data_IF_952674968964
#
_entry.id   IF_952674968964
#
_cell.length_a   1.000
_cell.length_b   1.000
_cell.length_c   1.000
_cell.angle_alpha   90.00
_cell.angle_beta   90.00
_cell.angle_gamma   90.00
#
_symmetry.space_group_name_H-M   'P 1'
#
loop_
_entity.id
_entity.type
_entity.pdbx_description
1 polymer ?
#
# COMPACT_ATOMS: atom_id res chain seq x y z
N UNK A 1 -35.05 -19.35 25.30
CA UNK A 1 -35.09 -19.93 23.93
C UNK A 1 -33.45 -19.88 23.33
N UNK A 2 -32.23 -20.44 23.71
CA UNK A 2 -31.46 -20.13 23.03
C UNK A 2 -31.33 -20.68 21.21
N UNK A 3 -30.90 -19.85 20.78
CA UNK A 3 -30.53 -20.19 19.61
C UNK A 3 -29.00 -20.38 19.17
N UNK A 4 -28.86 -21.52 19.28
CA UNK A 4 -27.01 -21.66 18.63
C UNK A 4 -26.36 -20.99 18.11
N UNK A 5 -25.18 -20.30 17.73
CA UNK A 5 -24.54 -19.83 17.13
C UNK A 5 -23.32 -20.97 16.79
N UNK A 6 -23.79 -21.47 15.82
CA UNK A 6 -22.92 -22.27 14.32
C UNK A 6 -21.59 -22.03 14.56
N UNK A 7 -20.45 -22.58 15.32
CA UNK A 7 -18.96 -22.20 14.97
C UNK A 7 -18.44 -22.23 14.12
N UNK A 8 -19.04 -22.88 12.82
CA UNK A 8 -18.53 -23.39 11.92
C UNK A 8 -18.18 -22.58 10.33
N UNK A 9 -19.00 -21.39 10.64
CA UNK A 9 -18.68 -20.18 9.05
C UNK A 9 -17.24 -19.27 9.41
N UNK A 10 -16.64 -19.70 8.78
CA UNK A 10 -15.64 -18.85 8.55
C UNK A 10 -15.84 -17.10 8.93
N UNK A 11 -14.94 -16.43 9.78
CA UNK A 11 -15.18 -15.05 9.95
C UNK A 11 -15.46 -14.31 9.04
N UNK A 12 -14.69 -14.38 8.03
CA UNK A 12 -14.54 -13.72 6.78
C UNK A 12 -15.78 -13.18 5.89
N UNK A 13 -16.05 -14.36 5.94
CA UNK A 13 -17.81 -14.46 5.35
C UNK A 13 -18.93 -13.23 5.72
N UNK A 14 -18.55 -12.51 6.59
CA UNK A 14 -19.77 -11.60 7.29
C UNK A 14 -19.03 -9.98 7.16
N UNK A 15 -18.50 -9.60 6.19
CA UNK A 15 -17.62 -8.64 6.19
C UNK A 15 -18.75 -7.46 5.15
N UNK A 16 -19.37 -6.75 5.61
CA UNK A 16 -20.55 -6.12 4.93
C UNK A 16 -19.66 -5.22 3.50
N UNK A 17 -20.31 -5.16 2.58
CA UNK A 17 -19.98 -4.59 1.26
C UNK A 17 -20.52 -3.43 1.59
N UNK A 18 -19.61 -2.35 1.74
CA UNK A 18 -19.56 -0.99 1.86
C UNK A 18 -18.20 -0.28 1.18
N UNK A 19 -18.33 1.19 1.41
CA UNK A 19 -17.42 2.00 0.95
C UNK A 19 -16.08 2.12 1.75
N UNK A 20 -15.15 1.49 1.07
CA UNK A 20 -13.68 1.24 2.13
C UNK A 20 -13.02 1.96 3.02
N UNK A 21 -13.50 3.95 2.18
CA UNK A 21 -12.92 4.92 3.00
C UNK A 21 -13.21 6.28 2.21
N UNK A 22 -13.69 7.27 2.59
CA UNK A 22 -14.15 8.85 2.19
C UNK A 22 -12.82 9.04 1.25
N UNK A 23 -11.75 8.74 1.48
CA UNK A 23 -10.49 8.81 0.65
C UNK A 23 -10.50 7.98 -0.65
N UNK A 24 -11.12 7.12 -0.96
CA UNK A 24 -11.03 6.07 -2.54
C UNK A 24 -11.21 6.86 -3.18
N UNK A 25 -12.12 7.68 -4.04
CA UNK A 25 -12.18 8.42 -4.84
C UNK A 25 -11.05 10.15 -5.34
N UNK A 26 -9.92 9.83 -4.22
CA UNK A 26 -9.16 10.88 -4.60
C UNK A 26 -7.71 9.81 -5.05
N UNK A 27 -7.82 8.66 -5.01
CA UNK A 27 -6.64 7.53 -5.28
C UNK A 27 -5.44 8.54 -6.29
N UNK A 28 -6.04 9.09 -7.13
CA UNK A 28 -4.86 9.50 -8.00
C UNK A 28 -4.26 11.03 -7.76
N UNK A 29 -5.00 11.41 -6.73
CA UNK A 29 -4.22 12.53 -6.04
C UNK A 29 -3.36 12.01 -5.05
N UNK A 30 -3.92 11.09 -4.33
CA UNK A 30 -2.85 10.32 -3.10
C UNK A 30 -1.77 9.79 -3.59
N UNK A 31 -1.61 8.94 -4.69
CA UNK A 31 -0.31 8.70 -5.35
C UNK A 31 -0.06 9.92 -6.05
N UNK A 32 -0.03 10.90 -6.30
CA UNK A 32 0.53 12.19 -6.85
C UNK A 32 1.18 12.31 -6.03
N UNK A 33 0.94 12.66 -4.53
CA UNK A 33 1.39 13.16 -3.33
C UNK A 33 2.57 11.91 -2.83
N UNK A 34 2.46 10.50 -3.08
CA UNK A 34 3.42 9.77 -2.55
C UNK A 34 4.67 9.46 -3.88
N UNK A 35 4.48 10.01 -5.01
CA UNK A 35 5.04 10.51 -6.41
C UNK A 35 6.15 11.96 -5.59
N UNK A 36 5.60 13.12 -5.29
CA UNK A 36 6.27 13.87 -4.51
C UNK A 36 7.34 13.91 -4.00
N UNK A 37 6.66 12.94 -2.81
CA UNK A 37 7.49 12.49 -2.15
C UNK A 37 8.70 11.81 -1.81
N UNK A 38 8.24 10.59 -2.87
CA UNK A 38 9.38 10.13 -3.40
C UNK A 38 11.15 10.91 -3.93
N UNK A 39 10.05 11.66 -5.04
CA UNK A 39 11.43 12.70 -5.83
C UNK A 39 11.82 13.03 -4.76
N UNK A 40 11.66 13.82 -3.74
CA UNK A 40 11.66 14.50 -2.80
C UNK A 40 12.98 14.01 -1.48
N UNK A 41 12.64 12.52 -1.40
CA UNK A 41 13.21 11.63 -0.68
C UNK A 41 14.52 11.43 -1.29
N UNK A 42 13.98 11.03 -2.69
CA UNK A 42 15.49 10.48 -3.33
C UNK A 42 16.65 11.44 -4.02
N UNK A 43 15.90 12.59 -3.85
CA UNK A 43 16.96 13.37 -4.41
C UNK A 43 17.65 14.64 -3.38
N UNK A 44 16.04 14.79 -2.60
CA UNK A 44 17.47 15.86 -1.52
C UNK A 44 17.77 14.95 -0.46
N UNK A 45 17.16 13.65 -0.18
CA UNK A 45 17.63 13.00 1.10
C UNK A 45 18.79 12.27 0.79
N UNK A 46 18.19 11.07 -0.23
CA UNK A 46 19.07 10.01 -0.51
C UNK A 46 20.03 10.32 -1.35
N UNK A 47 19.86 10.63 -2.59
CA UNK A 47 21.24 11.08 -3.82
C UNK A 47 22.27 12.17 -2.95
N UNK A 48 21.48 13.60 -2.29
CA UNK A 48 21.95 14.31 -1.75
C UNK A 48 22.75 14.51 -0.94
N UNK A 49 22.40 14.04 0.16
CA UNK A 49 22.78 13.32 1.49
C UNK A 49 22.95 12.34 2.05
N UNK A 50 22.65 11.73 2.56
CA UNK A 50 22.47 10.18 3.38
C UNK A 50 23.32 9.53 2.57
N UNK A 51 22.82 8.53 1.57
CA UNK A 51 24.00 8.07 0.65
C UNK A 51 25.41 8.56 0.40
N UNK A 52 25.62 9.84 0.19
CA UNK A 52 27.21 10.26 0.06
C UNK A 52 27.67 10.21 1.60
N UNK A 53 26.84 10.65 3.03
CA UNK A 53 27.47 10.70 3.77
C UNK A 53 27.86 9.69 4.77
N UNK A 54 26.81 8.73 4.46
CA UNK A 54 26.99 7.31 4.97
C UNK A 54 27.64 6.19 4.68
N UNK A 55 27.43 6.17 3.05
CA UNK A 55 28.05 5.15 2.66
C UNK A 55 29.19 5.21 1.88
N UNK A 56 29.39 7.04 1.62
CA UNK A 56 30.81 6.92 1.08
C UNK A 56 30.95 6.22 0.23
N UNK A 57 32.65 6.38 -0.44
CA UNK A 57 32.98 5.40 -1.17
C UNK A 57 32.05 4.30 -1.79
N UNK A 58 31.69 3.45 -1.09
CA UNK A 58 30.59 2.25 -1.07
C UNK A 58 29.77 2.62 -2.55
N UNK A 59 29.01 3.49 -2.25
CA UNK A 59 28.06 4.69 -2.90
C UNK A 59 28.55 5.10 -4.30
N UNK A 60 29.31 6.49 -4.28
CA UNK A 60 30.18 7.05 -5.36
C UNK A 60 30.88 6.06 -6.31
N UNK A 61 31.51 5.03 -6.12
CA UNK A 61 32.35 4.19 -6.79
C UNK A 61 31.48 3.04 -7.70
N UNK A 62 30.09 3.31 -7.37
CA UNK A 62 28.70 2.57 -8.10
C UNK A 62 28.84 2.87 -9.34
N UNK A 63 28.85 1.81 -10.53
CA UNK A 63 28.17 2.30 -11.49
C UNK A 63 26.58 3.13 -11.69
N UNK A 64 26.32 3.41 -13.02
CA UNK A 64 24.51 4.19 -12.79
C UNK A 64 23.78 3.27 -12.33
N UNK A 65 23.98 1.89 -13.01
CA UNK A 65 23.06 0.78 -12.65
C UNK A 65 23.37 0.34 -11.18
N UNK A 66 23.94 0.05 -10.97
CA UNK A 66 23.77 -0.02 -8.91
C UNK A 66 23.68 0.81 -8.56
N UNK A 67 24.10 1.78 -8.64
CA UNK A 67 23.66 3.66 -7.94
C UNK A 67 22.58 3.60 -7.81
N UNK A 68 21.48 3.36 -8.86
CA UNK A 68 20.21 3.80 -9.14
C UNK A 68 19.74 2.49 -8.56
N UNK A 69 20.40 1.00 -8.90
CA UNK A 69 19.28 0.13 -7.40
C UNK A 69 19.38 0.27 -6.11
N UNK A 70 20.95 0.73 -5.87
CA UNK A 70 20.77 1.01 -4.23
C UNK A 70 19.79 2.33 -3.55
N UNK A 71 19.07 3.37 -4.33
CA UNK A 71 18.37 4.04 -4.13
C UNK A 71 17.20 3.75 -4.00
N UNK A 72 16.79 2.77 -5.50
CA UNK A 72 15.49 2.42 -5.21
C UNK A 72 15.58 1.21 -3.97
N UNK A 73 16.38 0.50 -4.17
CA UNK A 73 16.24 -0.43 -2.89
C UNK A 73 15.93 0.34 -0.86
N UNK A 74 16.69 1.48 -1.78
CA UNK A 74 16.10 2.34 0.09
C UNK A 74 14.62 3.04 0.25
N UNK A 75 14.48 3.12 -0.88
CA UNK A 75 13.02 4.03 -1.06
C UNK A 75 11.98 2.55 -1.43
N UNK A 76 11.91 1.85 -1.83
CA UNK A 76 11.40 0.36 -1.85
C UNK A 76 11.14 -0.22 0.08
N UNK A 77 12.31 -0.52 0.45
CA UNK A 77 12.44 -0.90 1.79
C UNK A 77 11.86 -0.18 2.71
N UNK A 78 12.27 1.36 2.62
CA UNK A 78 11.47 2.07 3.62
C UNK A 78 10.05 2.07 3.59
N UNK A 79 9.80 1.52 2.06
CA UNK A 79 8.16 2.16 1.67
C UNK A 79 7.39 0.83 2.65
N UNK A 80 8.28 -0.16 2.06
CA UNK A 80 7.81 -1.52 2.52
C UNK A 80 7.76 -1.45 4.02
N UNK A 81 8.50 -0.72 4.89
CA UNK A 81 8.71 -0.97 6.58
C UNK A 81 7.60 -0.09 6.90
N UNK A 82 7.15 0.75 6.42
CA UNK A 82 6.22 1.62 6.32
C UNK A 82 4.82 1.83 6.76
N UNK A 83 4.34 0.46 5.72
CA UNK A 83 3.05 -0.22 5.40
C UNK A 83 3.04 -1.05 6.17
N UNK A 84 4.10 -1.90 6.49
CA UNK A 84 3.64 -2.75 8.05
C UNK A 84 3.45 -2.29 9.11
N UNK A 85 4.25 -1.18 9.25
CA UNK A 85 3.75 -0.29 10.66
C UNK A 85 2.72 0.03 11.03
N UNK A 86 2.01 1.08 9.38
CA UNK A 86 0.97 1.61 9.33
C UNK A 86 -0.50 0.76 9.53
N UNK A 87 0.14 -0.08 8.38
CA UNK A 87 -1.70 -0.92 8.05
C UNK A 87 -1.46 -2.65 8.54
N UNK A 88 -0.39 -3.25 9.73
CA UNK A 88 -0.58 -4.23 10.21
C UNK A 88 -1.77 -4.39 11.30
N UNK A 89 -1.64 -2.57 12.05
CA UNK A 89 -3.08 -2.74 12.92
C UNK A 89 -4.24 -2.73 12.08
N UNK A 90 -4.73 -1.75 11.25
CA UNK A 90 -6.18 -1.49 10.54
C UNK A 90 -6.17 -2.93 9.67
N UNK A 91 -5.33 -3.69 9.35
CA UNK A 91 -5.65 -5.15 8.23
C UNK A 91 -5.75 -6.17 9.47
N UNK A 92 -5.15 -6.16 10.32
CA UNK A 92 -5.47 -7.22 11.59
C UNK A 92 -6.44 -7.14 12.08
N UNK A 93 -7.24 -5.78 12.75
CA UNK A 93 -8.46 -5.35 13.09
C UNK A 93 -9.44 -5.77 12.25
N UNK A 94 -9.56 -5.70 11.34
CA UNK A 94 -10.44 -5.63 9.97
C UNK A 94 -10.96 -6.90 9.64
N UNK A 95 -9.38 -7.36 9.06
CA UNK A 95 -9.79 -9.51 8.54
C UNK A 95 -9.99 -9.97 9.41
N UNK A 96 -9.54 -10.25 10.90
CA UNK A 96 -10.50 -10.66 11.93
C UNK A 96 -11.95 -10.44 12.47
N UNK A 97 -12.53 -9.32 11.61
CA UNK A 97 -13.75 -8.82 11.94
C UNK A 97 -14.09 -8.19 13.31
N UNK A 98 -12.95 -7.88 14.03
CA UNK A 98 -12.79 -7.40 15.43
C UNK A 98 -13.18 -5.20 14.81
N UNK A 99 -12.80 -5.02 14.07
CA UNK A 99 -13.17 -3.45 14.09
C UNK A 99 -13.96 -3.38 12.28
N UNK A 100 -14.51 -2.68 12.05
CA UNK A 100 -15.12 -1.90 10.64
C UNK A 100 -14.02 -1.07 9.96
N UNK A 101 -14.04 -1.06 8.59
CA UNK A 101 -13.23 -0.45 8.06
C UNK A 101 -13.57 1.49 8.62
N UNK A 102 -14.44 1.93 8.81
CA UNK A 102 -15.19 2.99 9.33
C UNK A 102 -14.99 3.17 10.59
N UNK A 103 -13.87 2.29 11.51
CA UNK A 103 -13.64 2.21 12.70
C UNK A 103 -12.51 3.89 12.99
N UNK A 104 -12.24 4.16 13.94
CA UNK A 104 -11.12 4.88 14.36
C UNK A 104 -10.09 4.53 14.18
N UNK A 105 -8.87 4.85 13.69
CA UNK A 105 -7.32 4.11 13.93
C UNK A 105 -7.01 4.36 15.25
N UNK A 106 -7.36 5.69 16.47
CA UNK A 106 -7.36 5.72 17.61
C UNK A 106 -8.22 5.96 18.10
N UNK A 107 -8.60 6.41 19.66
CA UNK A 107 -9.35 6.65 20.06
C UNK A 107 -9.01 8.27 20.22
N UNK A 108 -10.89 8.82 19.76
CA UNK A 108 -10.74 10.09 19.55
C UNK A 108 -9.57 10.41 17.79
N UNK A 109 -9.56 9.71 17.19
CA UNK A 109 -8.66 9.92 15.93
C UNK A 109 -10.52 10.32 14.93
N UNK A 110 -10.37 11.06 14.16
CA UNK A 110 -10.95 11.17 12.98
C UNK A 110 -10.42 10.27 11.38
N UNK A 111 -9.44 9.89 11.93
CA UNK A 111 -8.42 8.98 10.53
C UNK A 111 -9.28 7.66 11.14
N UNK A 112 -9.84 7.03 9.52
CA UNK A 112 -10.19 5.82 9.79
C UNK A 112 -9.20 4.44 9.36
N UNK A 113 -9.70 3.17 9.90
CA UNK A 113 -8.85 2.15 9.47
C UNK A 113 -8.62 2.25 7.84
N UNK A 114 -9.83 2.10 7.46
CA UNK A 114 -9.58 2.12 5.87
C UNK A 114 -9.09 3.36 5.05
N UNK A 115 -8.81 4.29 5.94
CA UNK A 115 -8.38 5.33 5.15
C UNK A 115 -6.86 5.35 5.45
N UNK A 116 -6.30 4.66 6.54
CA UNK A 116 -4.94 4.11 6.52
C UNK A 116 -4.77 3.03 5.71
N UNK A 117 -5.77 1.88 5.34
CA UNK A 117 -5.30 0.73 4.36
C UNK A 117 -5.32 1.65 2.70
N UNK A 118 -6.14 2.11 2.18
CA UNK A 118 -6.20 3.09 1.10
C UNK A 118 -4.42 3.94 0.72
N UNK A 119 -4.56 4.45 2.10
CA UNK A 119 -2.71 5.20 1.29
C UNK A 119 -1.78 4.28 1.84
N UNK A 120 -2.19 3.12 2.10
CA UNK A 120 -1.07 1.59 2.27
C UNK A 120 -0.85 1.58 0.87
N UNK A 121 -2.03 0.94 0.46
CA UNK A 121 -2.28 0.56 -1.20
C UNK A 121 -1.75 1.45 -2.14
N UNK A 122 -1.71 2.33 -1.84
CA UNK A 122 -1.45 3.76 -2.77
C UNK A 122 0.28 4.03 -2.80
N UNK A 123 0.79 3.40 -1.67
CA UNK A 123 1.65 3.44 -1.59
C UNK A 123 2.64 2.55 -2.29
N UNK A 124 2.15 1.08 -1.87
CA UNK A 124 2.35 -0.12 -2.52
C UNK A 124 2.70 -0.42 -3.86
N UNK A 125 1.27 0.59 -4.72
CA UNK A 125 1.27 1.28 -6.32
C UNK A 125 2.52 1.88 -6.72
N UNK A 126 2.48 3.15 -5.92
CA UNK A 126 3.61 4.36 -6.13
C UNK A 126 4.51 3.59 -6.08
N UNK A 127 5.16 2.60 -5.33
CA UNK A 127 6.50 1.92 -5.14
C UNK A 127 7.07 1.13 -6.49
N UNK A 128 5.73 0.40 -6.87
CA UNK A 128 5.88 -0.34 -7.98
C UNK A 128 5.87 0.53 -9.08
N UNK A 129 5.62 1.51 -9.28
CA UNK A 129 5.44 2.56 -10.88
C UNK A 129 7.09 2.62 -10.66
N UNK A 130 7.33 3.42 -9.06
CA UNK A 130 8.46 4.06 -9.00
C UNK A 130 9.36 3.16 -9.72
N UNK A 131 9.55 1.72 -9.25
CA UNK A 131 10.63 0.99 -9.37
C UNK A 131 10.74 0.39 -11.13
N UNK A 132 9.56 0.81 -11.77
CA UNK A 132 9.26 0.26 -13.30
C UNK A 132 10.25 1.72 -13.70
N UNK A 133 10.09 2.50 -13.16
CA UNK A 133 10.53 3.99 -14.20
C UNK A 133 11.70 4.40 -14.26
N UNK A 134 12.22 3.97 -12.65
CA UNK A 134 13.53 4.15 -12.11
C UNK A 134 14.43 3.25 -12.39
N UNK A 135 14.59 1.77 -12.55
CA UNK A 135 15.15 0.86 -12.36
C UNK A 135 15.76 0.64 -13.74
N UNK A 136 17.38 1.06 -14.14
CA UNK A 136 17.62 0.60 -15.28
C UNK A 136 17.40 -0.49 -16.38
N UNK A 137 17.78 -2.10 -15.11
CA UNK A 137 17.17 -2.72 -15.80
C UNK A 137 16.33 -3.47 -14.58
N UNK A 138 15.15 -4.20 -14.94
CA UNK A 138 14.35 -5.14 -14.57
C UNK A 138 13.83 -6.23 -15.30
N UNK A 139 13.68 -7.74 -14.50
CA UNK A 139 13.63 -8.58 -14.77
C UNK A 139 11.85 -8.67 -15.72
N UNK A 140 11.91 -9.42 -16.24
CA UNK A 140 10.33 -9.93 -17.34
C UNK A 140 9.46 -10.66 -16.01
N UNK A 141 10.01 -11.16 -15.32
CA UNK A 141 9.00 -11.47 -14.14
C UNK A 141 8.97 -10.94 -13.68
N UNK A 142 9.70 -9.62 -13.20
CA UNK A 142 9.34 -8.44 -12.22
C UNK A 142 8.71 -7.79 -12.63
N UNK A 143 8.62 -7.79 -13.77
CA UNK A 143 8.11 -6.39 -14.83
C UNK A 143 6.30 -7.15 -14.36
N UNK A 144 5.96 -8.17 -14.66
CA UNK A 144 4.82 -8.87 -15.34
C UNK A 144 4.10 -8.43 -13.57
N UNK A 145 4.86 -9.00 -12.75
CA UNK A 145 4.17 -9.22 -10.87
C UNK A 145 4.38 -7.28 -10.88
N UNK A 146 4.97 -6.18 -11.01
CA UNK A 146 4.55 -4.86 -10.89
C UNK A 146 3.64 -4.52 -11.35
N UNK A 147 3.60 -4.71 -12.55
CA UNK A 147 2.59 -4.17 -13.45
C UNK A 147 1.07 -5.05 -12.92
N UNK A 148 1.23 -6.34 -13.01
CA UNK A 148 0.19 -7.09 -12.31
C UNK A 148 -0.64 -6.52 -10.80
N UNK A 149 0.36 -6.18 -9.60
CA UNK A 149 -0.40 -5.81 -8.60
C UNK A 149 -0.23 -4.29 -8.98
N UNK A 150 0.30 -3.23 -9.50
CA UNK A 150 -0.78 -2.04 -9.88
C UNK A 150 -2.03 -2.04 -10.42
N UNK A 151 -2.66 -3.11 -11.33
CA UNK A 151 -3.56 -3.20 -11.73
C UNK A 151 -4.68 -3.40 -10.99
N UNK A 152 -4.14 -4.77 -10.12
CA UNK A 152 -5.04 -5.12 -9.37
C UNK A 152 -5.62 -4.42 -8.04
N UNK A 153 -4.39 -3.81 -7.48
CA UNK A 153 -4.14 -2.52 -6.56
C UNK A 153 -5.14 -1.82 -7.02
N UNK A 154 -5.10 -0.78 -8.32
CA UNK A 154 -5.84 0.21 -8.75
C UNK A 154 -7.33 -0.26 -9.11
N UNK A 155 -7.68 -1.26 -9.60
CA UNK A 155 -9.14 -2.22 -9.43
C UNK A 155 -9.50 -2.09 -8.25
N UNK A 156 -9.10 -2.98 -7.10
CA UNK A 156 -9.69 -3.13 -6.24
C UNK A 156 -10.22 -1.77 -5.52
N UNK A 157 -9.20 -0.86 -5.48
CA UNK A 157 -9.96 0.59 -5.11
C UNK A 157 -10.78 1.21 -5.95
N UNK A 158 -11.07 0.92 -7.54
CA UNK A 158 -11.77 1.26 -8.87
C UNK A 158 -13.19 0.64 -7.82
N UNK A 159 -12.97 -0.48 -8.04
CA UNK A 159 -14.78 -0.75 -7.62
C UNK A 159 -15.21 -0.86 -6.40
N UNK A 160 -14.30 -0.62 -5.24
CA UNK A 160 -14.90 -0.14 -3.81
C UNK A 160 -15.57 1.27 -3.86
N UNK A 161 -15.41 2.40 -4.95
CA UNK A 161 -16.25 3.10 -4.55
C UNK A 161 -17.85 2.67 -4.71
N UNK A 162 -18.11 2.34 -5.74
CA UNK A 162 -19.56 1.94 -6.28
C UNK A 162 -19.83 0.52 -5.27
N UNK A 163 -20.02 0.37 -4.36
CA UNK A 163 -19.87 -1.42 -3.43
C UNK A 163 -21.54 -1.86 -3.67
N UNK A 164 -22.62 -0.65 -4.03
CA UNK A 164 -23.78 -1.66 -3.98
C UNK A 164 -24.16 -2.17 -5.92
N UNK A 165 -23.03 -1.56 -6.39
CA UNK A 165 -23.41 -2.12 -8.31
C UNK A 165 -22.03 -3.24 -8.05
N UNK A 166 -20.78 -3.37 -7.60
CA UNK A 166 -20.11 -4.16 -7.36
C UNK A 166 -19.94 -5.05 -6.23
N UNK A 167 -20.85 -6.25 -5.97
CA UNK A 167 -21.05 -7.63 -5.26
C UNK A 167 -19.04 -7.53 -4.13
N UNK A 168 -19.15 -7.70 -3.07
CA UNK A 168 -17.60 -8.75 -2.68
C UNK A 168 -16.24 -7.36 -3.26
N UNK A 169 -16.57 -5.80 -3.64
CA UNK A 169 -15.66 -4.90 -3.78
C UNK A 169 -15.09 -5.01 -2.28
N UNK A 170 -15.61 -4.79 -1.04
CA UNK A 170 -15.02 -4.80 0.24
C UNK A 170 -13.94 -6.11 0.41
N UNK A 171 -14.26 -7.37 0.27
CA UNK A 171 -13.57 -8.31 0.96
C UNK A 171 -12.21 -8.13 -0.32
N UNK A 172 -12.64 -7.93 -1.61
CA UNK A 172 -11.31 -8.17 -2.50
C UNK A 172 -10.17 -6.48 -2.10
N UNK A 173 -10.92 -5.92 -1.75
CA UNK A 173 -9.92 -4.53 -1.53
C UNK A 173 -8.96 -5.18 -0.08
N UNK A 174 -9.80 -6.39 0.88
CA UNK A 174 -9.34 -6.17 1.98
C UNK A 174 -8.12 -7.61 1.47
N UNK A 175 -8.66 -8.62 0.54
CA UNK A 175 -7.53 -9.33 0.40
C UNK A 175 -6.64 -9.35 -0.61
N UNK A 176 -6.55 -8.26 -1.36
CA UNK A 176 -5.12 -7.23 -2.01
C UNK A 176 -4.37 -6.80 -0.50
N UNK A 177 -4.68 -6.27 0.73
CA UNK A 177 -3.88 -6.33 1.48
C UNK A 177 -2.69 -7.13 1.99
N UNK A 178 -3.02 -8.75 1.76
CA UNK A 178 -2.12 -9.15 1.98
C UNK A 178 -0.98 -9.70 0.99
N UNK A 179 -1.20 -8.86 -0.02
CA UNK A 179 -0.88 -9.74 -1.33
C UNK A 179 1.07 -8.63 -1.32
#
# INVERSE_FOLDING_TARGET
MAHGVNGDEPRIAHIPNTTISKLAPFSALIISIIFVVYFVIKYYVLEGFLLRRIYGSTYTNLDNVNSRGFVNHHIAGATKITILIMAAYPFIAVAMGIRSLHSPYARGSPVKLGDILVVAAQMLIAMYVFELIYRPKVSPIAVLHHVGTIMVGQAAIAISINPLQEKDATIEFILCCVW
#
